data_IF_491326615173
#
_entry.id   IF_491326615173
#
_cell.length_a   1.000
_cell.length_b   1.000
_cell.length_c   1.000
_cell.angle_alpha   90.00
_cell.angle_beta   90.00
_cell.angle_gamma   90.00
#
_symmetry.space_group_name_H-M   'P 1'
#
loop_
_entity.id
_entity.type
_entity.pdbx_description
1 polymer ?
#
# COMPACT_ATOMS: atom_id res chain seq x y z
N UNK A 1 -12.18 -9.14 -2.14
CA UNK A 1 -11.25 -9.40 -3.57
C UNK A 1 -12.14 -8.69 -4.76
N UNK A 2 -11.95 -8.44 -6.06
CA UNK A 2 -12.92 -7.88 -6.75
C UNK A 2 -12.59 -8.83 -8.43
N UNK A 3 -13.83 -9.89 -8.34
CA UNK A 3 -14.29 -10.45 -9.23
C UNK A 3 -13.99 -10.15 -10.64
N UNK A 4 -14.04 -8.61 -10.89
CA UNK A 4 -14.15 -7.67 -11.83
C UNK A 4 -12.94 -7.61 -12.79
N UNK A 5 -11.48 -7.27 -11.91
CA UNK A 5 -10.64 -7.37 -11.92
C UNK A 5 -9.01 -8.32 -11.42
N UNK A 6 -8.27 -8.48 -12.29
CA UNK A 6 -7.16 -9.03 -11.81
C UNK A 6 -6.21 -8.39 -10.80
N UNK A 7 -6.10 -8.24 -9.53
CA UNK A 7 -5.35 -7.77 -8.49
C UNK A 7 -3.91 -7.95 -8.54
N UNK A 8 -2.95 -7.70 -9.29
CA UNK A 8 -1.55 -8.05 -9.22
C UNK A 8 -0.43 -7.28 -7.97
N UNK A 9 -0.42 -8.12 -7.25
CA UNK A 9 0.81 -7.25 -6.16
C UNK A 9 2.03 -7.33 -6.50
N UNK A 10 3.03 -6.37 -6.76
CA UNK A 10 3.82 -6.43 -6.97
C UNK A 10 5.47 -6.02 -5.72
N UNK A 11 5.87 -6.63 -5.25
CA UNK A 11 7.19 -6.43 -4.29
C UNK A 11 8.04 -6.97 -3.99
N UNK A 12 9.19 -6.77 -3.30
CA UNK A 12 10.37 -7.29 -3.21
C UNK A 12 10.34 -8.99 -2.37
N UNK A 13 11.10 -9.94 -3.05
CA UNK A 13 11.44 -11.02 -3.01
C UNK A 13 10.83 -11.73 -1.48
N UNK A 14 11.83 -10.93 -0.50
CA UNK A 14 11.44 -10.93 0.98
C UNK A 14 10.18 -10.61 1.36
N UNK A 15 9.22 -10.14 0.83
CA UNK A 15 7.53 -9.52 1.07
C UNK A 15 6.41 -10.37 0.60
N UNK A 16 7.06 -11.44 -0.54
CA UNK A 16 6.07 -12.59 -1.65
C UNK A 16 4.42 -12.89 -0.86
N UNK A 17 5.50 -13.72 0.05
CA UNK A 17 4.99 -14.40 1.15
C UNK A 17 4.04 -13.79 2.02
N UNK A 18 4.29 -13.09 2.12
CA UNK A 18 3.32 -11.81 3.68
C UNK A 18 2.35 -11.10 2.27
N UNK A 19 2.64 -10.48 1.57
CA UNK A 19 1.60 -9.99 0.84
C UNK A 19 0.91 -11.20 -0.12
N UNK A 20 0.83 -12.67 -0.57
CA UNK A 20 -0.35 -13.34 -0.22
C UNK A 20 -0.87 -14.28 0.69
N UNK A 21 -0.09 -13.66 1.47
CA UNK A 21 -0.79 -14.24 3.30
C UNK A 21 -1.99 -13.15 3.38
N UNK A 22 -2.29 -12.41 2.75
CA UNK A 22 -3.15 -10.91 3.04
C UNK A 22 -4.37 -11.12 2.32
N UNK A 23 -4.34 -12.34 0.97
CA UNK A 23 -5.87 -13.12 0.22
C UNK A 23 -6.45 -11.98 -0.52
N UNK A 24 -5.78 -10.78 -0.42
CA UNK A 24 -6.29 -9.85 -1.76
C UNK A 24 -6.09 -9.69 -3.20
N UNK A 25 -4.83 -10.58 -3.35
CA UNK A 25 -4.08 -9.87 -4.80
C UNK A 25 -4.82 -11.47 -5.34
N UNK A 26 -5.09 -11.61 -6.56
CA UNK A 26 -5.04 -12.57 -7.84
C UNK A 26 -3.64 -13.39 -7.80
N UNK A 27 -2.40 -12.61 -7.69
CA UNK A 27 -0.96 -13.13 -7.80
C UNK A 27 -0.36 -12.00 -7.43
N UNK A 28 0.85 -12.62 -6.55
CA UNK A 28 2.01 -12.16 -6.08
C UNK A 28 3.07 -11.80 -6.86
N UNK A 29 3.77 -10.87 -7.68
CA UNK A 29 5.19 -11.32 -8.27
C UNK A 29 6.00 -10.35 -7.85
N UNK A 30 7.55 -10.43 -7.54
CA UNK A 30 8.70 -9.74 -7.58
C UNK A 30 8.81 -8.69 -8.59
N UNK A 31 9.19 -7.60 -8.16
CA UNK A 31 9.40 -6.47 -9.57
C UNK A 31 10.29 -7.02 -10.49
N UNK A 32 11.06 -8.12 -10.53
CA UNK A 32 11.43 -8.43 -11.56
C UNK A 32 10.53 -9.18 -12.75
N UNK A 33 9.99 -9.81 -11.77
CA UNK A 33 8.85 -10.80 -12.81
C UNK A 33 7.55 -9.71 -13.64
N UNK A 34 7.77 -8.64 -13.31
CA UNK A 34 7.04 -7.83 -14.40
C UNK A 34 6.98 -8.25 -15.89
N UNK A 35 7.95 -9.04 -16.41
CA UNK A 35 7.96 -9.37 -17.73
C UNK A 35 6.79 -10.74 -18.08
N UNK A 36 6.61 -11.23 -17.25
CA UNK A 36 5.11 -12.58 -16.89
C UNK A 36 4.30 -11.60 -16.85
N UNK A 37 4.20 -10.81 -17.26
CA UNK A 37 2.51 -9.88 -17.47
C UNK A 37 2.28 -9.53 -18.87
N UNK A 38 1.37 -9.63 -19.91
CA UNK A 38 0.89 -9.35 -21.35
C UNK A 38 0.99 -7.98 -21.54
N UNK A 39 1.78 -7.05 -22.15
CA UNK A 39 2.26 -5.68 -22.20
C UNK A 39 1.09 -5.64 -23.01
N UNK A 40 0.45 -6.19 -23.48
CA UNK A 40 -1.29 -5.25 -24.33
C UNK A 40 -1.94 -5.68 -23.51
N UNK A 41 -2.35 -6.01 -22.74
CA UNK A 41 -3.26 -6.02 -21.49
C UNK A 41 -3.87 -4.94 -21.05
N UNK A 42 -5.01 -4.46 -20.81
CA UNK A 42 -5.22 -3.37 -20.55
C UNK A 42 -5.57 -3.25 -19.08
N UNK A 43 -4.48 -2.03 -18.53
CA UNK A 43 -4.69 -2.27 -16.81
C UNK A 43 -4.23 -0.91 -16.28
N UNK A 44 -4.63 -1.13 -15.33
CA UNK A 44 -4.06 0.62 -14.11
C UNK A 44 -2.78 0.42 -13.14
N UNK A 45 -2.21 1.20 -12.86
CA UNK A 45 -0.64 0.94 -12.20
C UNK A 45 -1.11 2.14 -11.04
N UNK A 46 -1.30 0.82 -9.83
CA UNK A 46 -1.49 1.82 -8.64
C UNK A 46 -0.15 2.13 -7.78
N UNK A 47 0.54 3.03 -7.95
CA UNK A 47 2.29 3.26 -7.16
C UNK A 47 1.84 3.34 -5.66
N UNK A 48 2.27 2.61 -4.79
CA UNK A 48 2.74 2.37 -3.14
C UNK A 48 3.91 2.61 -2.88
N UNK A 49 4.96 2.28 -3.70
CA UNK A 49 6.23 2.10 -4.04
C UNK A 49 6.85 3.57 -3.67
N UNK A 50 6.99 4.57 -4.44
CA UNK A 50 7.12 5.16 -4.97
C UNK A 50 9.01 5.23 -5.73
N UNK A 51 8.51 3.90 -6.57
CA UNK A 51 10.13 3.55 -7.13
C UNK A 51 9.73 4.29 -8.38
N UNK A 52 10.72 5.41 -8.41
CA UNK A 52 10.91 5.62 -9.98
C UNK A 52 11.02 4.88 -11.18
N UNK A 53 11.88 3.87 -10.64
CA UNK A 53 12.89 3.05 -11.56
C UNK A 53 11.51 2.14 -12.20
N UNK A 54 10.84 1.25 -11.08
CA UNK A 54 9.81 0.37 -11.85
C UNK A 54 8.79 1.14 -12.36
N UNK A 55 8.40 2.17 -11.89
CA UNK A 55 7.50 3.30 -12.58
C UNK A 55 7.69 3.28 -14.04
N UNK A 56 9.08 3.53 -14.42
CA UNK A 56 9.50 3.76 -15.72
C UNK A 56 9.30 2.53 -16.47
N UNK A 57 9.62 1.22 -15.85
CA UNK A 57 9.40 -0.06 -16.44
C UNK A 57 8.30 -0.49 -16.92
N UNK A 58 6.99 0.20 -16.01
CA UNK A 58 5.95 -0.38 -16.16
C UNK A 58 5.49 0.28 -17.15
N UNK A 59 5.41 1.80 -17.23
CA UNK A 59 4.92 2.93 -18.21
C UNK A 59 5.72 2.47 -19.81
N UNK A 60 6.84 2.11 -19.62
CA UNK A 60 7.75 1.56 -21.21
C UNK A 60 7.21 0.32 -21.59
N UNK A 61 6.58 -0.87 -20.58
CA UNK A 61 6.44 -1.73 -21.21
C UNK A 61 4.44 -2.15 -21.39
N UNK A 62 4.13 -1.64 -20.53
CA UNK A 62 2.50 -1.62 -20.69
C UNK A 62 1.87 -0.51 -21.71
N UNK A 63 1.61 -0.95 -23.04
CA UNK A 63 1.14 -0.03 -24.21
C UNK A 63 -0.65 0.22 -24.14
N UNK A 64 -0.92 -0.57 -23.29
CA UNK A 64 -2.47 -0.38 -23.54
C UNK A 64 -2.83 0.16 -21.32
N UNK A 65 -1.68 1.02 -21.31
CA UNK A 65 -1.96 1.43 -19.17
C UNK A 65 -2.88 2.40 -19.86
N UNK A 66 -4.19 2.63 -18.54
CA UNK A 66 -5.25 3.28 -19.18
C UNK A 66 -5.12 4.05 -17.92
N UNK A 67 -4.34 4.10 -16.70
CA UNK A 67 -3.91 5.05 -15.39
C UNK A 67 -2.81 4.33 -14.84
N UNK A 68 -2.53 5.82 -14.25
CA UNK A 68 -1.29 5.72 -13.58
C UNK A 68 -1.63 6.38 -12.19
N UNK A 69 -1.64 5.81 -10.62
CA UNK A 69 -1.99 6.48 -9.86
C UNK A 69 -0.53 6.27 -8.85
N UNK A 70 -0.76 7.68 -8.21
CA UNK A 70 1.11 7.38 -7.38
C UNK A 70 0.30 7.98 -5.67
N UNK A 71 0.68 6.65 -5.18
CA UNK A 71 -0.32 6.55 -3.65
C UNK A 71 1.29 6.81 -2.88
N UNK A 72 1.31 7.99 -2.06
CA UNK A 72 2.28 8.61 -1.04
C UNK A 72 3.12 9.58 -1.90
N UNK A 73 3.32 10.85 -1.07
CA UNK A 73 4.20 11.43 -2.28
C UNK A 73 3.73 13.25 -1.15
N UNK A 74 4.57 12.40 0.41
CA UNK A 74 4.63 13.70 1.23
C UNK A 74 6.00 14.61 0.56
N UNK A 75 6.70 14.10 -0.26
CA UNK A 75 7.55 15.30 -0.83
C UNK A 75 7.23 15.36 -2.28
N UNK A 76 7.10 16.55 -2.75
CA UNK A 76 6.15 17.06 -4.35
C UNK A 76 7.19 17.12 -4.97
N UNK A 77 8.60 17.12 -4.35
CA UNK A 77 9.89 17.23 -5.16
C UNK A 77 10.45 15.90 -5.73
N UNK A 78 10.20 14.60 -5.18
CA UNK A 78 10.57 13.67 -5.66
C UNK A 78 9.65 12.57 -6.87
N UNK A 79 8.01 13.42 -7.07
CA UNK A 79 7.30 13.36 -7.88
C UNK A 79 7.84 13.73 -9.64
N UNK A 80 8.88 14.35 -9.45
CA UNK A 80 9.97 14.48 -10.35
C UNK A 80 10.52 13.29 -11.15
N UNK A 81 10.21 12.00 -10.97
CA UNK A 81 10.26 10.99 -11.29
C UNK A 81 9.54 10.86 -13.15
N UNK A 82 8.45 11.48 -13.24
CA UNK A 82 7.54 11.32 -14.29
C UNK A 82 8.20 12.30 -15.50
N UNK A 83 8.97 12.75 -15.68
CA UNK A 83 9.73 13.45 -16.62
C UNK A 83 9.83 12.84 -18.08
N UNK A 84 8.99 12.72 -18.81
CA UNK A 84 8.97 11.74 -20.10
C UNK A 84 8.71 10.19 -20.36
N UNK A 85 7.43 9.72 -19.27
CA UNK A 85 7.05 8.83 -19.39
C UNK A 85 6.27 8.26 -20.17
N UNK A 86 5.85 7.17 -21.05
CA UNK A 86 5.18 6.87 -22.28
C UNK A 86 3.19 6.48 -21.45
N UNK A 87 2.70 7.01 -22.34
CA UNK A 87 1.32 6.81 -21.27
C UNK A 87 0.74 7.55 -20.93
N UNK A 88 0.02 7.20 -19.19
CA UNK A 88 -0.81 8.23 -18.94
C UNK A 88 -0.15 9.12 -17.74
N UNK A 89 -0.35 10.36 -17.82
CA UNK A 89 0.54 10.76 -16.48
C UNK A 89 0.41 10.37 -15.64
N UNK A 90 1.65 10.22 -14.08
CA UNK A 90 1.11 10.02 -12.45
C UNK A 90 0.25 10.70 -12.33
N UNK A 91 -1.01 10.40 -11.48
CA UNK A 91 -1.98 11.05 -10.62
C UNK A 91 -1.80 11.07 -9.48
N UNK A 92 -1.51 12.13 -8.51
CA UNK A 92 -1.29 11.93 -7.18
C UNK A 92 -2.65 11.19 -6.88
N UNK A 93 -2.58 10.64 -5.85
CA UNK A 93 -3.89 10.29 -4.99
C UNK A 93 -3.70 11.35 -3.95
N UNK A 94 -3.98 12.29 -3.46
CA UNK A 94 -4.48 12.88 -2.23
C UNK A 94 -5.76 13.06 -1.65
N UNK A 95 -5.89 11.98 -0.65
CA UNK A 95 -6.99 11.72 0.12
C UNK A 95 -7.84 12.65 0.44
N UNK A 96 -7.07 13.46 0.80
CA UNK A 96 -8.41 14.72 1.68
C UNK A 96 -9.14 15.02 0.29
N UNK A 97 -8.73 15.44 -0.88
CA UNK A 97 -9.39 15.91 -1.75
C UNK A 97 -10.75 14.95 -2.56
N UNK A 98 -10.27 13.89 -2.09
CA UNK A 98 -11.25 12.31 -2.40
C UNK A 98 -12.11 12.11 -1.44
N UNK A 99 -11.76 12.70 -0.14
CA UNK A 99 -12.91 12.77 0.92
C UNK A 99 -13.50 14.22 0.38
N UNK A 100 -13.49 14.87 0.46
CA UNK A 100 -14.26 16.23 -0.35
C UNK A 100 -14.79 16.00 -1.36
N UNK A 101 -14.36 15.43 -2.19
CA UNK A 101 -14.98 15.15 -3.62
C UNK A 101 -16.03 14.28 -2.61
N UNK A 102 -16.05 12.98 -2.30
CA UNK A 102 -17.69 12.41 -1.98
C UNK A 102 -18.32 12.44 -0.58
N UNK A 103 -17.61 13.68 0.04
CA UNK A 103 -18.61 14.63 0.78
C UNK A 103 -20.02 15.29 -0.54
N UNK A 104 -19.21 15.54 -1.54
CA UNK A 104 -20.09 16.28 -2.34
C UNK A 104 -21.15 15.64 -2.85
N UNK A 105 -20.54 14.29 -3.61
CA UNK A 105 -21.08 13.40 -4.26
C UNK A 105 -22.39 12.68 -3.90
N UNK A 106 -22.13 12.38 -1.96
CA UNK A 106 -22.91 11.64 -1.30
C UNK A 106 -23.77 12.16 -0.50
N UNK A 107 -23.15 13.20 -0.19
CA UNK A 107 -23.31 14.36 1.24
C UNK A 107 -22.79 14.16 2.71
N UNK A 108 -22.80 14.80 3.58
CA UNK A 108 -21.91 14.10 4.63
C UNK A 108 -22.38 12.68 5.39
N UNK A 109 -23.70 12.78 5.51
CA UNK A 109 -24.66 11.39 6.20
C UNK A 109 -24.03 10.29 5.54
N UNK A 110 -24.33 10.41 3.88
CA UNK A 110 -23.93 8.88 3.20
C UNK A 110 -22.76 8.82 3.06
N UNK A 111 -21.22 9.53 2.92
CA UNK A 111 -20.09 9.68 3.43
C UNK A 111 -19.64 8.36 5.05
N UNK A 112 -20.28 9.02 5.65
CA UNK A 112 -19.82 8.64 7.01
C UNK A 112 -20.28 7.49 7.44
N UNK A 113 -21.60 7.40 6.77
CA UNK A 113 -22.34 5.82 6.79
C UNK A 113 -21.29 4.70 6.21
N UNK A 114 -20.81 5.17 4.80
CA UNK A 114 -20.41 4.17 4.08
C UNK A 114 -18.58 4.20 4.93
N UNK A 115 -18.13 4.83 5.24
CA UNK A 115 -16.72 5.38 5.78
C UNK A 115 -16.85 4.39 6.74
N UNK A 116 -17.59 4.32 7.84
CA UNK A 116 -17.81 3.68 8.91
C UNK A 116 -17.83 1.82 8.44
N UNK A 117 -18.85 1.63 7.95
CA UNK A 117 -19.16 0.04 7.03
C UNK A 117 -17.26 -0.31 6.65
N UNK A 118 -16.74 0.09 5.53
CA UNK A 118 -15.68 0.25 5.29
C UNK A 118 -14.60 -0.27 6.19
N UNK A 119 -14.61 0.49 7.48
CA UNK A 119 -13.55 0.66 8.20
C UNK A 119 -14.21 -0.43 9.45
N UNK A 120 -15.31 -1.02 9.62
CA UNK A 120 -15.22 -1.82 10.52
C UNK A 120 -14.87 -3.08 9.37
N UNK A 121 -15.50 -3.58 8.36
CA UNK A 121 -14.92 -4.23 7.68
C UNK A 121 -13.46 -4.99 7.35
N UNK A 122 -13.18 -3.41 7.49
CA UNK A 122 -11.39 -3.81 7.44
C UNK A 122 -10.66 -4.02 8.64
N UNK A 123 -11.04 -3.16 10.19
CA UNK A 123 -11.02 -4.23 11.14
C UNK A 123 -11.07 -5.53 11.58
N UNK A 124 -12.01 -5.90 11.13
CA UNK A 124 -12.42 -6.76 11.06
C UNK A 124 -11.44 -7.93 10.13
N UNK A 125 -11.17 -7.72 9.17
CA UNK A 125 -10.43 -8.73 7.90
C UNK A 125 -8.84 -8.41 8.70
N UNK A 126 -8.65 -7.47 9.24
CA UNK A 126 -7.00 -6.98 9.89
C UNK A 126 -6.80 -7.93 10.99
N UNK A 127 -7.82 -7.88 11.95
CA UNK A 127 -7.53 -8.50 13.20
C UNK A 127 -8.25 -9.83 13.32
N UNK A 128 -8.43 -10.69 12.20
CA UNK A 128 -8.36 -12.28 12.19
C UNK A 128 -8.00 -12.98 12.55
N UNK A 129 -8.25 -13.24 13.67
CA UNK A 129 -7.44 -14.36 14.54
C UNK A 129 -6.56 -15.58 13.78
N UNK A 130 -6.81 -16.14 12.99
CA UNK A 130 -6.61 -17.16 11.58
C UNK A 130 -5.49 -16.61 11.43
N UNK A 131 -5.27 -15.57 10.95
CA UNK A 131 -4.96 -15.24 9.75
C UNK A 131 -4.52 -13.68 9.79
N UNK A 132 -4.42 -12.81 10.75
CA UNK A 132 -4.08 -11.21 10.82
C UNK A 132 -3.46 -10.36 10.05
N UNK A 133 -4.08 -9.86 9.60
CA UNK A 133 -2.93 -8.77 8.81
C UNK A 133 -2.11 -8.05 9.52
N UNK A 134 -2.18 -7.92 10.75
CA UNK A 134 -1.33 -6.67 11.75
C UNK A 134 -1.65 -7.58 13.18
N UNK A 135 0.02 -8.01 13.68
CA UNK A 135 -0.48 -8.28 14.86
C UNK A 135 0.30 -6.94 15.80
N UNK A 136 -0.24 -6.13 16.93
CA UNK A 136 0.18 -5.43 17.66
C UNK A 136 0.73 -5.95 18.61
N UNK A 137 1.85 -5.16 18.74
CA UNK A 137 3.18 -5.49 20.14
C UNK A 137 3.76 -4.30 20.68
N UNK A 138 3.68 -4.12 21.75
CA UNK A 138 3.95 -3.28 22.86
C UNK A 138 5.32 -3.22 23.46
N UNK A 139 5.92 -2.34 23.50
CA UNK A 139 6.73 -2.31 24.22
C UNK A 139 7.38 -0.98 24.83
N UNK A 140 8.14 -1.31 25.88
CA UNK A 140 7.59 -0.41 26.97
C UNK A 140 9.42 0.01 27.41
N UNK A 141 9.71 1.04 27.70
CA UNK A 141 11.11 1.58 28.52
C UNK A 141 12.35 1.90 26.88
N UNK A 142 13.28 2.28 27.35
CA UNK A 142 14.24 2.87 26.81
C UNK A 142 14.57 1.76 25.70
N UNK A 143 15.22 0.72 26.31
CA UNK A 143 15.89 -0.26 25.42
C UNK A 143 15.27 -1.07 24.42
N UNK A 144 14.18 -1.35 24.98
CA UNK A 144 12.85 -1.94 23.81
C UNK A 144 12.25 -1.31 22.53
N UNK A 145 12.52 -0.12 23.10
CA UNK A 145 12.34 1.25 21.70
C UNK A 145 13.07 1.09 20.86
N UNK A 146 14.55 0.70 21.02
CA UNK A 146 15.48 1.16 20.32
C UNK A 146 15.70 -0.08 19.62
N UNK A 147 15.34 -1.39 20.43
CA UNK A 147 15.92 -2.52 19.36
C UNK A 147 14.72 -2.55 18.64
N UNK A 148 13.20 -1.95 18.90
CA UNK A 148 11.71 -1.75 17.77
C UNK A 148 12.47 -1.28 16.88
N UNK A 149 13.23 0.33 17.09
CA UNK A 149 13.07 1.16 16.00
C UNK A 149 14.22 0.94 14.97
N UNK A 150 15.38 0.08 15.58
CA UNK A 150 16.45 -0.80 14.67
C UNK A 150 15.80 -1.91 14.04
N UNK A 151 14.92 -2.59 14.34
CA UNK A 151 14.13 -3.72 13.63
C UNK A 151 13.57 -2.62 12.14
N UNK A 152 12.89 -1.56 12.47
CA UNK A 152 12.39 -1.16 11.16
C UNK A 152 13.29 -0.50 10.34
N UNK A 153 14.41 0.23 11.12
CA UNK A 153 15.26 1.32 10.53
C UNK A 153 15.92 0.66 9.51
N UNK A 154 16.47 -0.85 10.06
CA UNK A 154 17.32 -1.82 9.44
C UNK A 154 16.47 -3.18 8.14
N UNK A 155 14.92 -2.44 8.15
CA UNK A 155 14.12 -3.19 7.18
C UNK A 155 14.06 -4.45 8.04
N UNK A 156 14.66 -4.94 8.62
CA UNK A 156 14.15 -6.46 9.39
C UNK A 156 12.88 -6.60 10.18
N UNK A 157 12.29 -5.20 10.36
CA UNK A 157 10.57 -6.02 10.95
C UNK A 157 10.11 -6.80 10.11
N UNK A 158 9.42 -7.95 10.66
CA UNK A 158 8.17 -8.52 10.15
C UNK A 158 7.14 -7.59 9.66
N UNK A 159 6.50 -7.46 8.56
CA UNK A 159 6.06 -6.56 8.06
C UNK A 159 4.22 -6.82 8.70
N UNK A 160 3.95 -7.90 9.45
CA UNK A 160 2.63 -8.12 9.73
C UNK A 160 2.99 -7.29 11.29
N UNK A 161 4.01 -7.23 11.61
CA UNK A 161 4.17 -6.47 12.97
C UNK A 161 3.86 -5.29 13.12
N UNK A 162 2.97 -4.78 13.88
CA UNK A 162 2.43 -3.31 14.50
C UNK A 162 3.20 -2.86 15.85
N UNK A 163 4.35 -2.11 16.08
CA UNK A 163 5.06 -1.67 17.09
C UNK A 163 4.76 -0.67 17.62
N UNK A 164 3.71 -0.72 18.97
CA UNK A 164 3.41 0.15 19.94
C UNK A 164 4.35 0.83 21.09
N UNK A 165 4.75 2.11 20.79
CA UNK A 165 6.27 2.31 21.89
C UNK A 165 5.95 3.10 22.62
N UNK A 166 6.28 2.63 23.76
CA UNK A 166 6.32 3.86 25.08
C UNK A 166 7.67 4.09 25.99
N UNK A 167 8.24 5.14 25.94
CA UNK A 167 9.39 5.34 26.82
C UNK A 167 9.16 5.25 28.11
N UNK A 168 7.95 5.37 28.84
CA UNK A 168 7.41 4.61 30.51
C UNK A 168 8.32 3.36 30.38
N UNK A 169 8.64 2.94 31.82
CA UNK A 169 8.92 1.67 32.04
C UNK A 169 6.74 1.30 32.53
N UNK A 170 6.55 -0.05 32.32
CA UNK A 170 5.99 -1.03 32.42
C UNK A 170 5.41 -0.84 34.12
N UNK A 171 4.94 -0.38 34.82
CA UNK A 171 4.46 0.28 36.14
C UNK A 171 4.40 1.17 36.59
N UNK A 172 4.55 2.58 36.14
CA UNK A 172 4.48 3.49 36.95
C UNK A 172 3.12 4.58 36.19
#
# INVERSE_FOLDING_TARGET
QRPEVEVVGLTSPANVAFCESLGVYSRVLTYDQLDTLPADTPCVYVDFAGNGALRKAIHSRFSALAYSCSIGGTHVDQLAGGRDLPGPRPVLFFAPAQAKKRHGDWGAAGFNERMAQAWHAFIQQVSQPSAPWLVVQHHSGLEAVQAAHALVLGGRGDPRLGHMLSLSDEGQ
#
